data_IF_352448598659
#
_entry.id   IF_352448598659
#
_cell.length_a   1.000
_cell.length_b   1.000
_cell.length_c   1.000
_cell.angle_alpha   90.00
_cell.angle_beta   90.00
_cell.angle_gamma   90.00
#
_symmetry.space_group_name_H-M   'P 1'
#
loop_
_entity.id
_entity.type
_entity.pdbx_description
1 polymer ?
#
# COMPACT_ATOMS: atom_id res chain seq x y z
N UNK A 1 12.47 32.19 3.83
CA UNK A 1 12.11 30.72 4.06
C UNK A 1 12.26 29.91 2.76
N UNK A 2 12.84 28.95 2.60
CA UNK A 2 12.55 28.65 1.20
C UNK A 2 11.78 27.48 1.77
N UNK A 3 10.56 27.12 0.84
CA UNK A 3 9.54 26.23 0.65
C UNK A 3 9.82 24.85 0.54
N UNK A 4 9.97 23.91 1.20
CA UNK A 4 10.25 22.88 1.02
C UNK A 4 10.12 22.16 -0.40
N UNK A 5 10.80 21.68 -0.87
CA UNK A 5 11.07 20.94 -2.14
C UNK A 5 10.16 19.53 -2.24
N UNK A 6 8.52 19.75 -1.90
CA UNK A 6 7.43 18.77 -1.70
C UNK A 6 8.01 18.33 -3.59
N UNK A 7 9.02 16.78 -3.26
CA UNK A 7 8.58 16.15 -4.43
C UNK A 7 7.04 16.00 -4.70
N UNK A 8 6.80 16.26 -5.55
CA UNK A 8 5.22 15.71 -6.09
C UNK A 8 5.17 14.89 -6.41
N UNK A 9 4.84 13.84 -5.76
CA UNK A 9 4.54 12.40 -5.66
C UNK A 9 3.67 12.40 -7.09
N UNK A 10 3.63 11.42 -7.86
CA UNK A 10 2.90 10.92 -8.73
C UNK A 10 2.42 9.20 -8.66
N UNK A 11 1.16 8.93 -9.17
CA UNK A 11 0.63 7.55 -9.60
C UNK A 11 0.22 7.37 -11.24
N UNK A 12 1.24 6.70 -11.93
CA UNK A 12 1.14 5.96 -13.51
C UNK A 12 1.63 7.41 -13.64
N UNK A 13 2.54 8.39 -13.48
CA UNK A 13 2.79 9.31 -14.31
C UNK A 13 1.72 10.77 -14.06
N UNK A 14 0.65 10.69 -13.53
CA UNK A 14 -0.34 11.92 -13.85
C UNK A 14 0.09 13.06 -12.72
N UNK A 15 0.24 13.82 -13.08
CA UNK A 15 0.22 14.94 -12.52
C UNK A 15 -0.88 15.57 -11.36
N UNK A 16 -0.56 15.52 -10.01
CA UNK A 16 -1.21 15.76 -8.72
C UNK A 16 -1.88 14.98 -8.46
N UNK A 17 -2.06 13.77 -8.92
CA UNK A 17 -2.26 12.13 -8.55
C UNK A 17 -1.47 11.86 -6.92
N UNK A 18 -0.30 12.56 -5.94
CA UNK A 18 0.06 12.20 -5.18
C UNK A 18 -1.09 12.36 -3.69
N UNK A 19 -1.04 11.50 -2.99
CA UNK A 19 -2.16 11.42 -1.31
C UNK A 19 -2.44 13.38 -1.24
N UNK A 20 -1.44 13.87 -0.88
CA UNK A 20 -1.80 14.72 -0.77
C UNK A 20 -2.38 16.02 -1.49
N UNK A 21 -2.68 15.98 -3.16
CA UNK A 21 -3.11 16.88 -3.81
C UNK A 21 -4.29 17.11 -4.07
N UNK A 22 -4.82 17.96 -4.12
CA UNK A 22 -5.93 18.50 -3.88
C UNK A 22 -6.63 17.94 -5.29
N UNK A 23 -6.06 17.29 -6.12
CA UNK A 23 -6.93 17.06 -7.28
C UNK A 23 -6.76 15.31 -6.65
N UNK A 24 -6.45 14.73 -5.97
CA UNK A 24 -6.72 13.81 -5.80
C UNK A 24 -8.14 12.95 -5.11
N UNK A 25 -8.57 13.47 -4.56
CA UNK A 25 -10.30 13.51 -4.14
C UNK A 25 -10.51 11.90 -3.84
N UNK A 26 -9.72 11.25 -3.21
CA UNK A 26 -10.18 9.89 -2.96
C UNK A 26 -11.59 9.57 -2.51
N UNK A 27 -11.95 8.61 -3.04
CA UNK A 27 -13.41 8.38 -2.66
C UNK A 27 -14.56 8.81 -3.40
N UNK A 28 -13.92 9.75 -4.19
CA UNK A 28 -14.73 10.86 -4.93
C UNK A 28 -15.09 9.89 -6.48
N UNK A 29 -16.24 10.26 -7.12
CA UNK A 29 -16.18 9.69 -8.73
C UNK A 29 -15.39 10.70 -9.51
N UNK A 30 -14.58 11.46 -9.58
CA UNK A 30 -14.08 13.13 -9.73
C UNK A 30 -12.75 12.99 -9.32
N UNK A 31 -12.07 13.31 -10.11
CA UNK A 31 -10.33 13.64 -9.42
C UNK A 31 -9.37 12.31 -9.82
N UNK A 32 -8.26 12.83 -10.01
CA UNK A 32 -6.83 11.96 -10.18
C UNK A 32 -6.77 10.68 -9.45
N UNK A 33 -7.44 10.31 -8.20
CA UNK A 33 -7.97 9.53 -6.90
C UNK A 33 -8.50 8.33 -7.75
N UNK A 34 -9.95 9.10 -8.65
CA UNK A 34 -10.93 8.21 -9.56
C UNK A 34 -10.52 7.65 -10.79
N UNK A 35 -8.98 8.33 -11.37
CA UNK A 35 -8.78 8.23 -12.52
C UNK A 35 -7.68 7.06 -12.68
N UNK A 36 -6.89 7.37 -11.08
CA UNK A 36 -5.65 6.40 -11.06
C UNK A 36 -5.85 5.08 -10.75
N UNK A 37 -7.09 4.94 -10.07
CA UNK A 37 -8.18 3.80 -9.35
C UNK A 37 -8.27 2.99 -10.83
N UNK A 38 -9.37 3.49 -11.95
CA UNK A 38 -9.81 3.06 -13.20
C UNK A 38 -8.19 2.44 -14.00
N UNK A 39 -6.87 3.17 -13.86
CA UNK A 39 -5.54 2.17 -14.59
C UNK A 39 -5.41 1.13 -13.27
N UNK A 40 -5.41 1.60 -12.02
CA UNK A 40 -5.10 0.43 -11.34
C UNK A 40 -5.78 -0.97 -11.46
N UNK A 41 -6.94 -0.70 -11.59
CA UNK A 41 -8.31 -1.72 -11.82
C UNK A 41 -7.95 -2.37 -13.35
N UNK A 42 -7.89 -2.06 -13.98
CA UNK A 42 -7.38 -2.45 -15.75
C UNK A 42 -6.05 -3.27 -15.59
N UNK A 43 -4.98 -2.63 -14.74
CA UNK A 43 -4.14 -3.20 -14.73
C UNK A 43 -3.65 -4.75 -14.23
N UNK A 44 -4.44 -4.73 -12.74
CA UNK A 44 -4.65 -5.80 -12.16
C UNK A 44 -5.99 -6.68 -12.31
N UNK A 45 -6.52 -6.52 -13.96
CA UNK A 45 -7.58 -7.30 -13.99
C UNK A 45 -7.24 -8.74 -13.94
N UNK A 46 -6.05 -9.10 -14.80
CA UNK A 46 -5.61 -10.63 -14.57
C UNK A 46 -4.75 -10.54 -13.59
N UNK A 47 -4.95 -12.43 -13.14
CA UNK A 47 -4.35 -12.91 -12.36
C UNK A 47 -2.98 -12.57 -12.62
N UNK A 48 -2.41 -13.18 -13.51
CA UNK A 48 -0.71 -12.89 -13.93
C UNK A 48 -0.12 -11.77 -13.14
N UNK A 49 -0.53 -10.53 -13.20
CA UNK A 49 -0.18 -9.45 -13.07
C UNK A 49 -0.31 -9.17 -11.40
N UNK A 50 -1.11 -9.72 -10.27
CA UNK A 50 -1.57 -10.17 -10.06
C UNK A 50 -0.35 -10.76 -8.71
N UNK A 51 -0.45 -11.87 -9.40
CA UNK A 51 0.51 -12.84 -8.68
C UNK A 51 1.78 -12.09 -9.20
N UNK A 52 2.94 -11.17 -10.22
CA UNK A 52 3.69 -10.65 -10.22
C UNK A 52 3.95 -9.85 -8.89
N UNK A 53 2.81 -8.95 -8.66
CA UNK A 53 3.13 -7.74 -8.13
C UNK A 53 3.64 -8.03 -6.70
N UNK A 54 2.82 -9.64 -6.22
CA UNK A 54 2.88 -10.02 -4.65
C UNK A 54 4.32 -10.68 -4.65
N UNK A 55 4.41 -11.57 -5.55
CA UNK A 55 5.60 -11.70 -5.57
C UNK A 55 7.00 -10.98 -5.65
N UNK A 56 7.25 -10.05 -6.11
CA UNK A 56 7.72 -8.86 -6.66
C UNK A 56 7.72 -7.99 -5.14
N UNK A 57 6.54 -7.86 -4.45
CA UNK A 57 7.01 -7.36 -3.31
C UNK A 57 7.22 -7.85 -1.89
N UNK A 58 7.27 -9.57 -2.12
CA UNK A 58 7.55 -10.18 -1.07
C UNK A 58 9.14 -10.58 -1.18
N UNK A 59 9.67 -10.83 -2.36
CA UNK A 59 10.72 -10.95 -2.48
C UNK A 59 12.15 -10.38 -3.01
N UNK A 60 11.35 -9.34 -3.60
CA UNK A 60 12.96 -8.00 -4.45
C UNK A 60 13.45 -7.72 -2.70
N UNK A 61 14.36 -8.34 -2.56
CA UNK A 61 15.59 -7.35 -1.78
C UNK A 61 16.31 -6.17 -2.48
N UNK A 62 16.70 -6.64 -4.05
CA UNK A 62 17.41 -5.59 -4.50
C UNK A 62 16.88 -4.47 -4.96
N UNK A 63 17.54 -3.35 -4.81
CA UNK A 63 16.86 -2.03 -4.84
C UNK A 63 16.55 -1.32 -6.13
N UNK A 64 17.41 -1.79 -7.11
CA UNK A 64 17.36 -1.53 -8.67
C UNK A 64 15.99 -2.30 -9.34
N UNK A 65 15.99 -3.28 -8.99
CA UNK A 65 14.79 -4.38 -9.25
C UNK A 65 13.19 -3.97 -8.55
N UNK A 66 13.06 -3.23 -8.19
CA UNK A 66 12.00 -3.54 -7.22
C UNK A 66 10.81 -3.12 -8.10
N UNK A 67 9.72 -3.48 -8.53
CA UNK A 67 8.54 -3.58 -9.01
C UNK A 67 7.10 -3.55 -8.24
N UNK A 68 6.22 -2.50 -8.40
CA UNK A 68 6.48 -0.95 -9.09
C UNK A 68 7.60 0.00 -8.81
N UNK A 69 8.50 0.61 -9.33
CA UNK A 69 8.90 1.50 -9.66
C UNK A 69 8.91 2.26 -7.91
N UNK A 70 7.42 2.85 -8.29
CA UNK A 70 7.00 3.73 -7.28
C UNK A 70 6.49 3.29 -6.10
N UNK A 71 6.52 3.21 -5.15
CA UNK A 71 5.72 2.77 -4.30
C UNK A 71 4.21 3.43 -4.02
N UNK A 72 3.99 4.40 -4.20
CA UNK A 72 2.47 5.08 -4.40
C UNK A 72 1.16 4.12 -5.11
N UNK A 73 2.05 3.94 -6.06
CA UNK A 73 1.02 2.86 -7.12
C UNK A 73 0.95 1.59 -5.86
N UNK A 74 1.79 0.92 -5.44
CA UNK A 74 1.38 -0.08 -4.19
C UNK A 74 0.42 0.59 -3.26
N UNK A 75 0.61 1.95 -2.57
CA UNK A 75 -0.73 2.40 -1.80
C UNK A 75 -1.87 2.23 -2.00
N UNK A 76 -2.11 2.37 -3.47
CA UNK A 76 -3.13 2.60 -4.61
C UNK A 76 -3.99 0.92 -4.57
N UNK A 77 -2.91 0.19 -4.55
CA UNK A 77 -3.57 -1.32 -4.59
C UNK A 77 -3.70 -1.52 -3.66
N UNK A 78 -3.04 -1.45 -2.34
CA UNK A 78 -3.82 -1.62 -1.43
C UNK A 78 -4.80 -0.74 -0.53
N UNK A 79 -4.80 0.70 -1.19
CA UNK A 79 -6.32 1.37 -0.70
C UNK A 79 -7.79 0.73 -1.34
N UNK A 80 -7.57 0.08 -2.56
CA UNK A 80 -8.15 -0.41 -3.33
C UNK A 80 -8.57 -1.94 -2.67
N UNK A 81 -7.82 -2.53 -2.14
CA UNK A 81 -8.21 -4.21 -1.46
C UNK A 81 -8.76 -3.83 -0.55
N UNK A 82 -8.62 -2.95 0.67
CA UNK A 82 -9.02 -2.55 1.84
C UNK A 82 -10.67 -2.16 1.85
N UNK A 83 -10.31 -0.93 0.68
CA UNK A 83 -12.40 -0.29 0.35
C UNK A 83 -12.88 -1.76 -0.26
N UNK A 84 -12.60 -2.59 -0.92
CA UNK A 84 -13.05 -3.67 -1.26
C UNK A 84 -13.49 -5.00 -0.32
N UNK A 85 -12.52 -5.54 0.76
CA UNK A 85 -12.36 -6.04 2.33
C UNK A 85 -13.27 -5.57 2.86
N UNK A 86 -13.65 -4.08 3.25
CA UNK A 86 -14.53 -3.65 3.66
C UNK A 86 -16.10 -4.35 3.74
N UNK A 87 -16.20 -4.57 1.79
CA UNK A 87 -17.66 -5.23 1.66
C UNK A 87 -17.58 -6.17 2.21
N UNK A 88 -16.28 -7.37 1.56
CA UNK A 88 -17.00 -8.77 2.21
C UNK A 88 -16.00 -9.38 3.55
N UNK A 89 -15.70 -8.23 4.37
CA UNK A 89 -15.44 -8.93 5.62
C UNK A 89 -13.73 -9.13 5.98
N UNK A 90 -12.91 -8.92 4.60
CA UNK A 90 -11.68 -9.50 5.35
C UNK A 90 -10.51 -8.23 4.87
N UNK A 91 -10.88 -7.01 5.18
CA UNK A 91 -10.35 -6.22 6.00
C UNK A 91 -9.70 -5.92 7.43
N UNK A 92 -10.46 -7.31 8.33
CA UNK A 92 -10.24 -7.64 9.22
C UNK A 92 -10.81 -6.72 10.35
N UNK A 93 -12.23 -6.01 9.96
CA UNK A 93 -13.38 -5.91 10.37
C UNK A 93 -12.92 -4.85 11.38
N UNK A 94 -13.35 -4.52 12.86
CA UNK A 94 -13.33 -3.37 13.50
C UNK A 94 -12.18 -3.42 13.96
N UNK A 95 -11.36 -1.95 14.04
CA UNK A 95 -10.01 -1.61 14.26
C UNK A 95 -9.05 -2.42 12.79
N UNK A 96 -9.51 -3.04 11.77
CA UNK A 96 -8.62 -3.24 10.61
C UNK A 96 -7.66 -2.36 9.83
N UNK A 97 -8.47 -3.06 9.08
CA UNK A 97 -7.55 -2.11 7.38
C UNK A 97 -8.19 -0.80 7.22
N UNK A 98 -9.53 -0.34 7.36
CA UNK A 98 -10.63 0.36 7.14
C UNK A 98 -9.90 1.67 8.03
N UNK A 99 -9.34 1.48 8.84
CA UNK A 99 -8.87 2.88 9.58
C UNK A 99 -7.38 3.23 9.07
N UNK A 100 -6.37 2.23 8.46
CA UNK A 100 -5.19 2.19 7.69
C UNK A 100 -5.49 3.49 6.74
N UNK A 101 -6.53 2.70 5.75
CA UNK A 101 -7.38 3.21 5.16
C UNK A 101 -7.46 5.09 4.79
N UNK A 102 -8.12 5.15 6.36
CA UNK A 102 -8.82 6.41 6.72
C UNK A 102 -7.10 7.49 6.73
N UNK A 103 -6.14 6.65 7.51
CA UNK A 103 -5.14 7.70 7.80
C UNK A 103 -4.09 7.54 6.85
N UNK A 104 -4.37 6.90 5.74
CA UNK A 104 -3.97 7.19 4.20
C UNK A 104 -4.78 8.31 3.71
N UNK A 105 -6.21 8.33 3.55
CA UNK A 105 -6.63 9.23 2.60
C UNK A 105 -7.13 10.89 3.77
N UNK A 106 -6.42 10.45 5.17
CA UNK A 106 -6.28 11.92 5.72
C UNK A 106 -4.74 12.38 4.41
N UNK A 107 -3.83 12.10 4.34
CA UNK A 107 -2.82 12.43 4.02
C UNK A 107 -1.78 13.26 4.73
N UNK A 108 -2.17 12.59 5.92
CA UNK A 108 -1.10 13.04 6.85
C UNK A 108 0.28 12.03 7.64
N UNK A 109 -0.54 11.08 8.26
CA UNK A 109 0.28 10.06 9.07
C UNK A 109 1.62 9.72 8.49
N UNK A 110 0.84 9.20 6.83
CA UNK A 110 2.02 8.56 6.32
C UNK A 110 2.62 9.61 5.11
N UNK A 111 2.58 10.49 5.31
CA UNK A 111 2.91 11.74 4.11
C UNK A 111 3.50 13.23 4.93
N UNK A 112 3.27 13.04 6.20
CA UNK A 112 4.27 14.36 6.41
C UNK A 112 5.15 14.35 7.76
N UNK A 113 5.99 14.14 6.85
CA UNK A 113 7.66 14.01 7.55
C UNK A 113 8.77 13.28 6.99
N UNK A 114 9.43 13.25 7.28
CA UNK A 114 11.20 12.22 6.49
C UNK A 114 10.13 11.05 6.17
N UNK A 115 10.94 10.62 4.93
CA UNK A 115 9.99 9.42 3.89
C UNK A 115 10.19 7.77 5.20
N UNK A 116 11.25 8.06 5.53
CA UNK A 116 11.35 6.78 6.29
C UNK A 116 10.84 6.37 8.07
N UNK A 117 10.60 7.57 7.99
CA UNK A 117 9.30 7.85 9.31
C UNK A 117 7.75 7.39 8.93
N UNK A 118 8.17 8.30 7.87
CA UNK A 118 6.28 8.15 7.34
C UNK A 118 6.10 6.38 6.65
N UNK A 119 7.18 5.77 6.14
CA UNK A 119 7.10 4.27 6.03
C UNK A 119 6.99 3.14 6.90
N UNK A 120 7.72 3.67 8.03
CA UNK A 120 7.98 3.04 8.99
C UNK A 120 6.60 2.92 9.97
N UNK A 121 6.07 4.15 9.92
CA UNK A 121 4.72 4.01 10.47
C UNK A 121 3.45 3.24 9.67
N UNK A 122 3.43 3.39 8.17
CA UNK A 122 2.69 2.31 7.68
C UNK A 122 2.82 1.22 7.85
N UNK A 123 4.39 0.82 7.94
CA UNK A 123 4.69 -0.66 8.22
C UNK A 123 3.73 -1.05 9.85
N UNK A 124 4.61 -0.17 10.69
CA UNK A 124 4.20 -0.92 11.80
C UNK A 124 2.35 -1.04 11.96
N UNK A 125 1.52 0.03 11.29
CA UNK A 125 0.18 0.02 11.75
C UNK A 125 -0.30 -1.13 10.48
N UNK A 126 0.34 -1.50 9.57
CA UNK A 126 -0.30 -2.69 8.66
C UNK A 126 -0.08 -4.02 9.75
N UNK A 127 1.53 -4.14 10.33
CA UNK A 127 2.01 -5.40 10.45
C UNK A 127 1.37 -5.64 11.88
N UNK A 128 0.75 -4.21 12.83
CA UNK A 128 -0.15 -4.49 14.30
C UNK A 128 -1.20 -5.33 13.64
N UNK A 129 -2.19 -5.09 12.46
CA UNK A 129 -3.32 -5.27 12.09
C UNK A 129 -3.28 -6.70 11.01
N UNK A 130 -2.33 -7.39 11.10
CA UNK A 130 -1.98 -8.74 10.18
C UNK A 130 -2.47 -9.65 10.96
N UNK A 131 -2.77 -9.88 12.03
CA UNK A 131 -3.00 -10.81 12.61
C UNK A 131 -4.33 -11.06 12.10
N UNK A 132 -5.45 -9.97 11.93
CA UNK A 132 -6.98 -9.84 12.13
C UNK A 132 -7.08 -10.48 10.86
N UNK A 133 -6.09 -10.58 9.39
CA UNK A 133 -6.54 -11.04 8.29
C UNK A 133 -6.51 -12.59 8.43
N UNK A 134 -5.85 -13.45 9.90
CA UNK A 134 -5.89 -14.55 9.69
C UNK A 134 -4.93 -15.32 9.03
N UNK A 135 -4.01 -14.87 8.98
CA UNK A 135 -2.88 -15.01 7.78
C UNK A 135 -1.88 -16.70 8.67
N UNK A 136 -1.58 -17.14 7.44
CA UNK A 136 -1.27 -19.12 7.69
C UNK A 136 0.06 -18.86 8.57
N UNK A 137 0.62 -19.67 9.42
CA UNK A 137 1.83 -19.25 10.23
C UNK A 137 2.80 -19.29 9.81
N UNK A 138 3.09 -19.26 8.21
CA UNK A 138 4.59 -19.21 7.95
C UNK A 138 4.18 -17.76 7.09
N UNK A 139 3.12 -17.23 6.95
CA UNK A 139 3.19 -15.75 6.32
C UNK A 139 3.03 -14.83 8.01
N UNK A 140 2.39 -15.31 8.87
CA UNK A 140 2.79 -14.61 10.62
C UNK A 140 4.60 -14.37 10.70
N UNK A 141 5.18 -15.25 10.56
CA UNK A 141 6.48 -15.88 10.58
C UNK A 141 7.27 -14.67 10.07
N UNK A 142 6.58 -14.44 8.23
CA UNK A 142 7.58 -13.24 7.93
C UNK A 142 7.29 -12.28 7.90
N UNK A 143 6.15 -11.97 8.80
CA UNK A 143 5.84 -10.84 9.25
C UNK A 143 6.41 -9.91 10.68
N UNK A 144 6.82 -11.00 11.16
CA UNK A 144 7.40 -11.19 12.72
C UNK A 144 8.77 -10.74 12.12
N UNK A 145 9.48 -11.64 11.23
CA UNK A 145 10.70 -11.49 10.92
C UNK A 145 11.08 -10.08 10.39
N UNK A 146 9.98 -9.32 9.56
CA UNK A 146 10.26 -8.14 8.76
C UNK A 146 10.37 -7.14 9.90
N UNK A 147 9.71 -7.32 11.03
CA UNK A 147 9.49 -6.22 12.17
C UNK A 147 10.93 -6.34 12.70
N UNK A 148 11.26 -7.44 12.98
CA UNK A 148 13.25 -7.51 13.48
C UNK A 148 14.07 -6.77 12.44
N UNK A 149 14.03 -6.62 11.48
CA UNK A 149 15.20 -6.29 10.37
C UNK A 149 14.77 -5.08 9.61
N UNK A 150 13.48 -4.45 10.07
CA UNK A 150 12.40 -3.02 9.23
C UNK A 150 13.58 -2.07 9.67
N UNK A 151 14.47 -1.88 10.37
CA UNK A 151 15.17 -0.65 10.71
C UNK A 151 16.83 -0.30 9.22
N UNK A 152 16.66 -1.54 9.07
CA UNK A 152 17.96 -1.14 7.99
C UNK A 152 17.54 -0.81 6.42
N UNK A 153 16.04 -1.21 5.96
CA UNK A 153 16.07 -0.56 4.42
C UNK A 153 14.00 -0.53 5.10
N UNK A 154 13.95 0.81 5.03
CA UNK A 154 12.27 0.94 4.80
C UNK A 154 11.76 0.80 3.83
N UNK A 155 11.79 0.78 2.24
CA UNK A 155 11.51 0.62 1.30
C UNK A 155 11.32 -0.73 1.01
N UNK A 156 11.94 -1.73 1.50
CA UNK A 156 11.84 -3.53 1.43
C UNK A 156 11.32 -3.51 2.08
N UNK A 157 11.26 -2.69 3.62
CA UNK A 157 10.16 -2.82 4.39
C UNK A 157 8.74 -3.04 4.35
N UNK A 158 8.32 -1.86 3.77
CA UNK A 158 6.97 -1.48 3.07
C UNK A 158 6.31 -2.33 2.31
N UNK A 159 7.53 -2.63 1.36
CA UNK A 159 7.31 -3.03 0.33
C UNK A 159 6.62 -5.29 0.72
N UNK A 160 7.70 -5.38 1.53
CA UNK A 160 6.89 -6.68 1.92
C UNK A 160 6.14 -7.16 2.86
N UNK A 161 5.75 -5.70 3.69
CA UNK A 161 5.02 -5.60 4.51
C UNK A 161 3.60 -5.74 3.35
N UNK A 162 3.11 -4.78 2.36
CA UNK A 162 2.39 -4.74 1.87
C UNK A 162 1.84 -6.23 0.56
N UNK A 163 3.16 -6.73 0.39
CA UNK A 163 3.16 -8.12 -0.61
C UNK A 163 2.10 -9.11 0.35
N UNK A 164 2.75 -9.04 1.65
CA UNK A 164 2.08 -9.71 2.76
C UNK A 164 0.53 -9.51 2.96
N UNK A 165 0.41 -8.52 3.38
CA UNK A 165 -1.03 -7.74 3.77
C UNK A 165 -1.97 -8.86 2.28
N UNK A 166 -1.15 -7.77 1.31
CA UNK A 166 -2.02 -8.64 -0.51
C UNK A 166 -2.59 -9.69 -0.46
N UNK A 167 -1.66 -10.35 -0.11
CA UNK A 167 -1.49 -12.32 -0.06
C UNK A 167 -2.56 -12.75 1.31
N UNK A 168 -2.70 -12.26 2.09
CA UNK A 168 -3.65 -12.40 2.85
C UNK A 168 -4.99 -12.44 2.68
N UNK A 169 -5.00 -11.19 2.12
CA UNK A 169 -6.37 -10.19 1.75
C UNK A 169 -6.94 -11.78 0.48
N UNK A 170 -6.59 -11.89 -0.08
CA UNK A 170 -7.00 -12.98 -0.91
C UNK A 170 -6.57 -12.05 -2.31
N UNK A 171 -5.57 -10.67 -2.52
CA UNK A 171 -5.84 -10.45 -3.57
C UNK A 171 -5.42 -10.87 -5.09
N UNK A 172 -4.95 -11.88 -5.34
CA UNK A 172 -4.58 -12.86 -6.59
C UNK A 172 -5.86 -13.40 -6.93
N UNK A 173 -6.72 -13.36 -5.75
CA UNK A 173 -8.17 -14.48 -6.72
C UNK A 173 -8.68 -12.95 -6.83
N UNK A 174 -9.02 -12.08 -6.00
CA UNK A 174 -10.02 -11.48 -6.11
C UNK A 174 -10.00 -9.59 -6.85
N UNK A 175 -8.99 -9.73 -6.97
CA UNK A 175 -8.31 -8.32 -7.67
C UNK A 175 -8.62 -7.14 -6.57
N UNK A 176 -8.48 -5.68 -7.14
CA UNK A 176 -8.59 -4.42 -6.33
C UNK A 176 -10.65 -4.26 -6.32
#
# INVERSE_FOLDING_TARGET
MSLPSTNVKTIYGIPGSGWTSPQWQWGYGVGTGHDCAAICRRLYEKRQFRVELVEQLIESSNPSNRVPANFEEVKLVLALVWQNGRWNGKDGGEGGYGEVLQEMASARRYENGPDGECSGLLVRDMARRFPLLNPSGEQQKLMDQLLKDADSDYDFARRRCSGLVLQAMGFVEQGC
#
